data_IF_472827538706
#
_entry.id   IF_472827538706
#
_cell.length_a   1.000
_cell.length_b   1.000
_cell.length_c   1.000
_cell.angle_alpha   90.00
_cell.angle_beta   90.00
_cell.angle_gamma   90.00
#
_symmetry.space_group_name_H-M   'P 1'
#
loop_
_entity.id
_entity.type
_entity.pdbx_description
1 polymer ?
#
# COMPACT_ATOMS: atom_id res chain seq x y z
N UNK A 1 -16.06 -25.01 -20.82
CA UNK A 1 -15.69 -24.62 -19.52
C UNK A 1 -14.42 -24.53 -19.87
N UNK A 2 -14.60 -23.03 -19.70
CA UNK A 2 -13.64 -22.06 -20.31
C UNK A 2 -12.36 -21.97 -19.37
N UNK A 3 -11.26 -22.50 -19.75
CA UNK A 3 -10.21 -22.61 -19.78
C UNK A 3 -9.31 -20.87 -18.71
N UNK A 4 -8.84 -21.23 -17.20
CA UNK A 4 -8.15 -20.40 -16.29
C UNK A 4 -7.16 -19.64 -17.01
N UNK A 5 -6.40 -18.87 -18.08
CA UNK A 5 -6.10 -17.83 -18.14
C UNK A 5 -5.12 -17.78 -16.90
N UNK A 6 -4.24 -18.44 -16.49
CA UNK A 6 -3.11 -17.85 -15.40
C UNK A 6 -2.26 -16.57 -15.76
N UNK A 7 -3.18 -15.59 -15.56
CA UNK A 7 -2.99 -14.34 -16.46
C UNK A 7 -1.75 -13.58 -15.01
N UNK A 8 -0.39 -14.19 -15.36
CA UNK A 8 0.77 -13.94 -14.74
C UNK A 8 1.38 -12.85 -13.40
N UNK A 9 0.05 -11.98 -13.34
CA UNK A 9 0.59 -10.46 -12.94
C UNK A 9 -0.33 -10.01 -11.81
N UNK A 10 0.09 -8.78 -11.10
CA UNK A 10 -0.36 -8.18 -9.94
C UNK A 10 -1.90 -7.66 -10.60
N UNK A 11 -3.01 -7.54 -10.23
CA UNK A 11 -4.11 -7.68 -11.18
C UNK A 11 -5.84 -6.89 -9.46
N UNK A 12 -5.52 -5.91 -9.36
CA UNK A 12 -5.63 -5.69 -7.91
C UNK A 12 -7.30 -5.31 -8.57
N UNK A 13 -7.59 -5.06 -9.96
CA UNK A 13 -8.86 -4.46 -10.71
C UNK A 13 -10.02 -6.04 -10.63
N UNK A 14 -9.31 -6.89 -11.35
CA UNK A 14 -9.74 -8.20 -11.01
C UNK A 14 -10.00 -8.94 -9.83
N UNK A 15 -9.44 -8.27 -8.68
CA UNK A 15 -9.85 -8.64 -6.96
C UNK A 15 -11.33 -7.96 -7.10
N UNK A 16 -11.22 -6.84 -7.46
CA UNK A 16 -12.46 -6.02 -6.75
C UNK A 16 -13.48 -6.04 -7.36
N UNK A 17 -13.36 -6.63 -8.93
CA UNK A 17 -14.84 -6.66 -9.71
C UNK A 17 -15.13 -7.87 -9.51
N UNK A 18 -14.62 -9.27 -8.84
CA UNK A 18 -14.50 -10.31 -8.07
C UNK A 18 -15.73 -9.83 -7.29
N UNK A 19 -15.17 -9.28 -6.16
CA UNK A 19 -15.68 -9.06 -5.32
C UNK A 19 -17.37 -8.47 -5.00
N UNK A 20 -17.24 -7.18 -6.18
CA UNK A 20 -18.73 -6.78 -6.40
C UNK A 20 -19.58 -7.66 -7.11
N UNK A 21 -18.88 -8.80 -8.34
CA UNK A 21 -19.90 -9.79 -8.65
C UNK A 21 -20.32 -10.73 -7.29
N UNK A 22 -19.55 -11.06 -6.66
CA UNK A 22 -19.95 -11.81 -5.49
C UNK A 22 -20.81 -11.57 -4.43
N UNK A 23 -20.74 -10.25 -4.10
CA UNK A 23 -21.30 -9.60 -3.21
C UNK A 23 -22.92 -9.15 -3.70
N UNK A 24 -22.89 -9.12 -5.08
CA UNK A 24 -24.04 -8.71 -5.86
C UNK A 24 -24.49 -7.02 -5.79
N UNK A 25 -22.79 -6.26 -5.51
CA UNK A 25 -22.72 -4.82 -5.02
C UNK A 25 -23.31 -4.30 -6.93
N UNK A 26 -23.72 -2.95 -6.99
CA UNK A 26 -23.67 -2.08 -8.06
C UNK A 26 -22.40 -1.53 -8.98
N UNK A 27 -21.41 -1.30 -7.39
CA UNK A 27 -20.18 -0.54 -7.54
C UNK A 27 -19.51 -0.03 -6.63
N UNK A 28 -18.11 0.22 -6.83
CA UNK A 28 -17.45 0.56 -5.56
C UNK A 28 -17.65 1.40 -4.17
N UNK A 29 -18.29 2.35 -4.62
CA UNK A 29 -18.97 2.79 -3.24
C UNK A 29 -19.48 1.66 -2.21
N UNK A 30 -20.55 1.14 -2.78
CA UNK A 30 -21.12 0.02 -2.29
C UNK A 30 -20.12 -0.84 -1.73
N UNK A 31 -19.33 -1.74 -2.03
CA UNK A 31 -18.26 -2.12 -1.58
C UNK A 31 -17.12 -1.16 -0.47
N UNK A 32 -17.42 -0.36 -0.85
CA UNK A 32 -16.59 0.42 0.35
C UNK A 32 -17.07 0.49 1.63
N UNK A 33 -18.65 0.25 1.78
CA UNK A 33 -19.22 0.62 2.37
C UNK A 33 -19.32 -1.10 2.99
N UNK A 34 -19.34 -1.89 2.16
CA UNK A 34 -19.27 -3.22 2.56
C UNK A 34 -17.86 -3.50 3.48
N UNK A 35 -16.83 -3.19 2.92
CA UNK A 35 -15.67 -3.43 3.45
C UNK A 35 -15.05 -2.45 4.74
N UNK A 36 -16.31 -1.34 4.78
CA UNK A 36 -15.71 -0.43 5.48
C UNK A 36 -14.54 0.29 5.43
N UNK A 37 -14.33 0.33 4.45
CA UNK A 37 -12.94 1.28 3.71
C UNK A 37 -13.62 2.72 2.95
N UNK A 38 -12.32 3.54 3.38
CA UNK A 38 -12.80 4.98 2.47
C UNK A 38 -12.62 5.18 1.01
N UNK A 39 -13.38 5.66 0.71
CA UNK A 39 -13.74 5.86 -1.08
C UNK A 39 -12.47 5.72 -1.60
N UNK A 40 -11.47 7.06 -0.87
CA UNK A 40 -9.93 7.19 -1.48
C UNK A 40 -9.46 5.84 -2.13
N UNK A 41 -9.31 4.93 -0.57
CA UNK A 41 -8.53 4.06 -0.91
C UNK A 41 -8.90 2.95 -2.36
N UNK A 42 -10.27 2.74 -2.68
CA UNK A 42 -10.65 1.94 -3.74
C UNK A 42 -10.12 2.46 -4.98
N UNK A 43 -10.34 3.55 -4.89
CA UNK A 43 -10.39 4.68 -6.01
C UNK A 43 -8.60 4.81 -6.33
N UNK A 44 -7.39 4.73 -5.52
CA UNK A 44 -6.03 4.81 -5.36
C UNK A 44 -5.77 3.04 -5.56
N UNK A 45 -6.64 2.05 -5.46
CA UNK A 45 -6.08 0.50 -5.84
C UNK A 45 -6.51 0.28 -7.21
N UNK A 46 -7.45 1.15 -7.79
CA UNK A 46 -8.13 0.68 -9.48
C UNK A 46 -7.33 1.33 -9.96
N UNK A 47 -6.77 2.67 -9.82
CA UNK A 47 -5.50 2.95 -10.70
C UNK A 47 -4.37 2.78 -10.64
N UNK A 48 -4.05 1.75 -9.30
CA UNK A 48 -2.45 1.45 -9.90
C UNK A 48 -1.77 2.28 -8.38
N UNK A 49 -2.37 3.71 -7.88
CA UNK A 49 -1.76 4.19 -6.98
C UNK A 49 -1.38 3.71 -5.32
N UNK A 50 -2.03 2.63 -5.27
CA UNK A 50 -1.76 2.04 -4.27
C UNK A 50 -1.73 0.36 -3.91
N UNK A 51 -1.16 0.18 -3.48
CA UNK A 51 -1.02 -1.37 -3.25
C UNK A 51 -1.94 -2.39 -2.53
N UNK A 52 -2.60 -3.01 -2.81
CA UNK A 52 -3.48 -3.66 -1.51
C UNK A 52 -2.25 -4.16 -0.73
N UNK A 53 -2.96 -3.69 0.47
CA UNK A 53 -2.14 -4.00 2.03
C UNK A 53 -2.61 -4.95 2.46
N UNK A 54 -1.86 -6.05 3.56
CA UNK A 54 -2.51 -7.00 4.13
C UNK A 54 -3.55 -6.93 5.26
N UNK A 55 -3.94 -5.79 5.58
CA UNK A 55 -5.05 -4.94 6.64
C UNK A 55 -6.51 -4.63 5.71
N UNK A 56 -6.13 -4.92 3.85
CA UNK A 56 -7.55 -4.71 3.06
C UNK A 56 -7.90 -5.99 2.91
N UNK A 57 -6.78 -6.79 2.16
CA UNK A 57 -7.18 -8.45 2.54
C UNK A 57 -7.57 -9.16 3.72
N UNK A 58 -7.09 -8.74 5.26
CA UNK A 58 -7.72 -9.15 6.28
C UNK A 58 -9.57 -8.93 5.93
N UNK A 59 -9.47 -7.70 5.90
CA UNK A 59 -10.93 -7.18 5.57
C UNK A 59 -11.90 -7.62 4.52
N UNK A 60 -11.53 -8.07 3.42
CA UNK A 60 -12.07 -8.61 2.45
C UNK A 60 -12.11 -10.60 2.48
N UNK A 61 -11.10 -11.16 3.80
CA UNK A 61 -11.58 -12.11 4.12
C UNK A 61 -12.84 -12.23 5.64
N UNK A 62 -12.42 -11.04 5.91
CA UNK A 62 -13.77 -11.05 7.30
C UNK A 62 -15.07 -10.98 6.42
N UNK A 63 -14.92 -10.22 5.51
CA UNK A 63 -16.36 -9.66 4.58
C UNK A 63 -17.29 -10.90 3.88
N UNK A 64 -15.97 -11.36 3.45
CA UNK A 64 -16.54 -12.45 2.16
C UNK A 64 -16.38 -13.84 2.46
N UNK A 65 -15.87 -13.80 3.89
CA UNK A 65 -15.22 -15.38 4.41
C UNK A 65 -13.99 -16.27 3.21
N UNK A 66 -13.71 -15.46 2.21
CA UNK A 66 -12.49 -15.81 1.49
C UNK A 66 -11.03 -16.24 2.21
N UNK A 67 -10.99 -17.41 1.65
CA UNK A 67 -9.50 -17.36 2.35
C UNK A 67 -8.45 -16.35 1.63
N UNK A 68 -7.60 -15.89 2.42
CA UNK A 68 -6.26 -15.30 2.03
C UNK A 68 -5.56 -15.08 1.39
N UNK A 69 -5.64 -16.60 1.01
CA UNK A 69 -5.16 -17.53 0.19
C UNK A 69 -5.53 -17.26 -1.27
N UNK A 70 -6.86 -17.55 -1.45
CA UNK A 70 -7.78 -17.26 -2.42
C UNK A 70 -7.41 -15.63 -3.38
N UNK A 71 -7.58 -14.80 -2.43
CA UNK A 71 -7.74 -13.10 -2.58
C UNK A 71 -6.24 -13.08 -3.52
N UNK A 72 -5.39 -13.55 -2.59
CA UNK A 72 -4.26 -13.29 -3.13
C UNK A 72 -3.34 -14.21 -4.24
N UNK A 73 -4.47 -15.54 -4.76
CA UNK A 73 -4.71 -16.01 -6.19
C UNK A 73 -4.93 -15.14 -7.37
N UNK A 74 -6.35 -14.47 -6.89
CA UNK A 74 -7.07 -13.68 -7.41
C UNK A 74 -6.50 -12.47 -7.79
N UNK A 75 -5.67 -12.12 -6.95
CA UNK A 75 -4.89 -10.67 -6.91
C UNK A 75 -3.26 -11.18 -7.80
N UNK A 76 -3.18 -12.07 -8.03
CA UNK A 76 -1.80 -12.49 -8.45
C UNK A 76 -0.23 -11.50 -7.50
N UNK A 77 -0.66 -11.45 -5.98
CA UNK A 77 0.04 -11.38 -5.44
C UNK A 77 1.11 -11.98 -5.09
N UNK A 78 2.68 -11.97 -5.16
CA UNK A 78 3.31 -13.44 -4.98
C UNK A 78 4.27 -12.91 -3.92
N UNK A 79 4.30 -11.58 -3.17
CA UNK A 79 4.60 -11.13 -2.03
C UNK A 79 4.78 -12.29 -0.69
N UNK A 80 4.33 -13.24 -0.51
CA UNK A 80 4.36 -14.08 0.22
C UNK A 80 5.65 -14.76 -0.12
N UNK A 81 6.20 -15.14 -1.48
CA UNK A 81 7.47 -15.93 -1.76
C UNK A 81 8.99 -14.66 -1.38
N UNK A 82 8.65 -14.01 -1.04
CA UNK A 82 9.94 -12.89 -0.98
C UNK A 82 10.03 -11.98 0.27
N UNK A 83 8.79 -12.04 1.13
CA UNK A 83 9.07 -10.79 2.18
C UNK A 83 9.17 -11.21 3.85
N UNK A 84 10.16 -11.77 4.04
CA UNK A 84 10.71 -11.59 5.46
C UNK A 84 12.44 -10.31 5.60
N UNK A 85 12.79 -10.05 5.08
CA UNK A 85 13.66 -8.93 5.17
C UNK A 85 13.43 -7.38 5.04
N UNK A 86 13.04 -6.99 3.51
CA UNK A 86 13.00 -5.82 2.99
C UNK A 86 11.77 -4.69 2.97
N UNK A 87 11.07 -4.62 3.99
CA UNK A 87 10.26 -3.61 4.61
C UNK A 87 9.88 -2.95 5.85
N UNK A 88 11.38 -3.36 7.02
CA UNK A 88 11.27 -2.65 7.64
C UNK A 88 12.15 -1.47 7.22
N UNK A 89 10.69 -0.37 7.70
CA UNK A 89 11.00 1.28 7.35
C UNK A 89 11.77 1.10 7.48
N UNK A 90 12.55 2.00 6.18
CA UNK A 90 13.75 3.07 6.69
C UNK A 90 13.77 3.79 7.33
N UNK A 91 13.97 4.14 8.59
CA UNK A 91 13.83 5.67 9.36
C UNK A 91 14.40 6.80 8.21
N UNK A 92 12.86 7.96 7.55
CA UNK A 92 13.52 8.93 7.54
C UNK A 92 14.59 9.46 8.49
N UNK A 93 15.80 9.27 7.76
CA UNK A 93 16.86 9.90 8.60
C UNK A 93 16.92 11.88 8.21
N UNK A 94 16.10 12.24 9.15
CA UNK A 94 16.07 13.58 9.55
C UNK A 94 17.66 14.18 9.63
N UNK A 95 18.13 14.82 8.61
CA UNK A 95 19.18 15.35 8.49
C UNK A 95 19.04 16.44 9.38
N UNK A 96 19.15 16.58 10.48
CA UNK A 96 19.66 17.90 11.32
C UNK A 96 20.68 18.61 10.76
N UNK A 97 20.14 19.85 9.67
CA UNK A 97 21.37 20.73 9.41
C UNK A 97 21.93 21.71 10.89
N UNK A 98 23.13 20.83 10.64
CA UNK A 98 23.95 21.85 11.97
C UNK A 98 24.29 22.82 11.12
N UNK A 99 23.79 23.99 11.86
CA UNK A 99 24.43 25.42 11.22
C UNK A 99 25.46 25.96 12.24
N UNK A 100 26.90 25.33 11.76
CA UNK A 100 27.92 26.42 12.36
C UNK A 100 28.07 27.67 11.76
N UNK A 101 27.73 28.60 12.63
CA UNK A 101 27.83 29.94 12.37
C UNK A 101 28.75 30.22 14.34
N UNK A 102 29.94 30.70 14.61
CA UNK A 102 30.73 30.76 15.34
C UNK A 102 32.14 30.93 15.50
N UNK A 103 32.77 31.97 15.12
CA UNK A 103 34.05 32.39 14.64
C UNK A 103 33.90 34.24 14.19
N UNK A 104 33.52 35.24 15.46
CA UNK A 104 34.33 36.24 14.51
C UNK A 104 35.46 36.27 15.55
N UNK A 105 36.97 36.29 15.80
CA UNK A 105 37.91 36.64 16.41
C UNK A 105 38.04 37.99 16.90
N UNK A 106 37.64 38.27 18.09
CA UNK A 106 38.32 39.55 18.78
C UNK A 106 39.74 39.41 18.93
N UNK A 107 40.68 39.83 18.21
CA UNK A 107 41.48 40.87 18.02
C UNK A 107 41.81 42.27 18.72
N UNK A 108 42.02 42.51 19.80
CA UNK A 108 42.29 43.94 20.34
C UNK A 108 43.95 43.37 19.86
N UNK A 109 44.51 45.31 19.46
CA UNK A 109 45.97 45.59 20.07
C UNK A 109 46.59 45.18 18.79
N UNK A 110 47.25 46.82 18.36
CA UNK A 110 48.67 47.13 18.07
C UNK A 110 48.77 48.66 17.42
N UNK A 111 49.69 49.26 18.11
CA UNK A 111 50.02 50.38 17.63
C UNK A 111 49.00 52.14 17.32
N UNK A 112 49.67 53.46 18.07
CA UNK A 112 50.64 53.72 18.57
C UNK A 112 49.61 55.06 19.23
#
# INVERSE_FOLDING_TARGET
MNEQEVQSGYQPNRLLDTLIKELHLKNDAALCRTLQIGPPLISKIRHGRLPVSASILIRMHETTGRSIRELRQVLGDRRAKYRFGDIMGKPKTTQVQQSSVGQSADAAGMSS
#
